data_IF_645177033313
#
_entry.id   IF_645177033313
#
_cell.length_a   1.000
_cell.length_b   1.000
_cell.length_c   1.000
_cell.angle_alpha   90.00
_cell.angle_beta   90.00
_cell.angle_gamma   90.00
#
_symmetry.space_group_name_H-M   'P 1'
#
loop_
_entity.id
_entity.type
_entity.pdbx_description
1 polymer ?
#
# COMPACT_ATOMS: atom_id res chain seq x y z
N UNK A 1 -15.17 -13.22 12.49
CA UNK A 1 -15.45 -12.58 11.23
C UNK A 1 -14.92 -11.66 10.65
N UNK A 2 -14.73 -10.73 11.83
CA UNK A 2 -14.12 -9.23 11.28
C UNK A 2 -12.48 -9.67 10.67
N UNK A 3 -11.98 -10.34 10.91
CA UNK A 3 -10.48 -10.75 10.33
C UNK A 3 -10.42 -11.20 9.20
N UNK A 4 -11.19 -11.89 9.03
CA UNK A 4 -11.40 -12.45 7.35
C UNK A 4 -11.99 -11.09 6.75
N UNK A 5 -13.35 -9.92 7.08
CA UNK A 5 -13.67 -9.36 6.06
C UNK A 5 -12.59 -8.36 6.20
N UNK A 6 -11.41 -8.07 7.01
CA UNK A 6 -10.36 -7.03 6.66
C UNK A 6 -9.18 -7.69 6.13
N UNK A 7 -9.15 -9.04 5.83
CA UNK A 7 -8.35 -9.23 5.08
C UNK A 7 -9.08 -9.25 3.13
N UNK A 8 -10.02 -9.57 3.03
CA UNK A 8 -10.92 -9.05 1.94
C UNK A 8 -10.74 -7.83 2.00
N UNK A 9 -11.07 -6.98 2.72
CA UNK A 9 -10.65 -5.62 2.31
C UNK A 9 -9.44 -5.24 1.80
N UNK A 10 -8.76 -5.68 2.55
CA UNK A 10 -7.05 -5.15 2.61
C UNK A 10 -6.09 -5.84 0.99
N UNK A 11 -6.80 -6.79 0.55
CA UNK A 11 -6.60 -7.33 -1.02
C UNK A 11 -7.17 -6.41 -1.90
N UNK A 12 -8.71 -6.31 -1.77
CA UNK A 12 -9.00 -5.16 -2.65
C UNK A 12 -8.29 -4.04 -3.19
N UNK A 13 -7.90 -3.57 -1.74
CA UNK A 13 -6.98 -1.94 -2.01
C UNK A 13 -5.89 -2.47 -2.12
N UNK A 14 -5.23 -3.30 -2.08
CA UNK A 14 -3.76 -3.52 -2.61
C UNK A 14 -3.46 -4.17 -4.30
N UNK A 15 -4.75 -4.80 -4.57
CA UNK A 15 -5.10 -4.48 -6.25
C UNK A 15 -5.42 -3.39 -6.61
N UNK A 16 -6.12 -2.04 -6.11
CA UNK A 16 -6.14 -1.01 -6.59
C UNK A 16 -4.37 -0.13 -6.30
N UNK A 17 -4.16 -0.23 -5.55
CA UNK A 17 -3.01 0.24 -5.32
C UNK A 17 -1.54 -0.05 -6.17
N UNK A 18 -1.31 -1.43 -6.23
CA UNK A 18 -0.32 -2.27 -6.70
C UNK A 18 -0.30 -1.78 -8.12
N UNK A 19 -1.27 -1.66 -9.03
CA UNK A 19 -1.05 -0.73 -10.73
C UNK A 19 -0.52 0.75 -10.71
N UNK A 20 0.08 0.68 -9.53
CA UNK A 20 0.53 2.61 -9.46
C UNK A 20 0.14 3.74 -10.22
N UNK A 21 -1.11 3.51 -10.77
CA UNK A 21 -1.64 4.72 -11.17
C UNK A 21 -2.79 4.57 -10.55
N UNK A 22 -2.89 4.69 -9.22
CA UNK A 22 -4.58 5.44 -9.44
C UNK A 22 -5.35 6.22 -10.48
N UNK A 23 -5.69 6.54 -12.01
CA UNK A 23 -6.29 7.02 -12.74
C UNK A 23 -7.21 7.81 -12.02
N UNK A 24 -7.93 8.78 -12.19
CA UNK A 24 -8.68 9.90 -11.66
C UNK A 24 -10.34 8.76 -12.11
N UNK A 25 -10.14 8.82 -13.17
CA UNK A 25 -10.89 7.39 -13.97
C UNK A 25 -11.47 6.70 -12.89
N UNK A 26 -10.02 5.51 -12.30
CA UNK A 26 -10.24 4.64 -11.24
C UNK A 26 -10.57 5.07 -9.62
N UNK A 27 -10.12 6.05 -9.38
CA UNK A 27 -10.55 6.80 -8.58
C UNK A 27 -12.50 6.72 -7.89
N UNK A 28 -12.74 7.85 -9.41
CA UNK A 28 -14.25 7.28 -9.44
C UNK A 28 -15.11 6.12 -9.36
N UNK A 29 -14.08 5.32 -9.96
CA UNK A 29 -14.93 3.77 -9.93
C UNK A 29 -14.88 2.99 -9.52
N UNK A 30 -14.04 3.46 -7.80
CA UNK A 30 -13.64 2.69 -6.70
C UNK A 30 -15.15 2.36 -6.00
N UNK A 31 -15.28 1.34 -5.20
CA UNK A 31 -16.48 0.83 -4.33
C UNK A 31 -16.31 1.80 -3.00
N UNK A 32 -17.61 2.35 -2.87
CA UNK A 32 -17.17 3.15 -1.26
C UNK A 32 -16.39 2.92 -0.16
N UNK A 33 -16.24 1.19 -0.07
CA UNK A 33 -15.69 0.60 1.21
C UNK A 33 -14.02 0.63 0.81
N UNK A 34 -13.67 1.54 0.05
CA UNK A 34 -12.44 1.91 -0.21
C UNK A 34 -11.40 2.82 -1.17
N UNK A 35 -12.65 3.47 -1.41
CA UNK A 35 -12.56 4.82 -1.50
C UNK A 35 -11.87 5.79 -0.51
N UNK A 36 -12.61 5.71 1.02
CA UNK A 36 -11.74 6.88 2.32
C UNK A 36 -10.33 5.71 2.63
N UNK A 37 -9.91 4.58 1.86
CA UNK A 37 -8.14 4.33 2.08
C UNK A 37 -7.86 4.96 0.91
N UNK A 38 -8.29 5.06 -0.40
CA UNK A 38 -7.83 5.65 -1.58
C UNK A 38 -7.73 7.11 -1.50
N UNK A 39 -8.62 7.74 -1.05
CA UNK A 39 -8.44 9.26 -0.58
C UNK A 39 -7.39 9.37 0.13
N UNK A 40 -7.29 8.55 1.47
CA UNK A 40 -5.92 8.74 2.37
C UNK A 40 -5.08 8.64 1.77
N UNK A 41 -4.65 7.96 0.87
CA UNK A 41 -3.26 7.52 0.27
C UNK A 41 -3.06 8.72 -0.56
N UNK A 42 -4.17 8.99 -1.67
CA UNK A 42 -3.96 10.48 -2.59
C UNK A 42 -3.78 11.74 -1.77
N UNK A 43 -4.32 12.16 -0.46
CA UNK A 43 -4.17 12.88 0.31
C UNK A 43 -2.72 13.37 0.90
N UNK A 44 -2.05 11.64 1.35
CA UNK A 44 -0.75 11.99 1.48
C UNK A 44 0.33 11.40 0.64
N UNK A 45 0.27 11.04 -0.34
CA UNK A 45 1.36 10.89 -1.56
C UNK A 45 1.34 11.54 -2.58
N UNK A 46 0.31 12.56 -2.90
CA UNK A 46 0.64 13.74 -3.70
C UNK A 46 1.28 14.88 -3.39
N UNK A 47 0.62 15.34 -2.22
CA UNK A 47 1.51 16.49 -1.73
C UNK A 47 3.19 16.09 -1.22
N UNK A 48 3.65 15.12 -1.20
CA UNK A 48 4.68 14.30 -0.98
C UNK A 48 5.32 14.00 -2.34
N UNK A 49 4.38 13.56 -3.18
CA UNK A 49 5.55 13.61 -4.53
C UNK A 49 5.30 14.70 -5.24
N UNK A 50 4.72 15.96 -5.24
CA UNK A 50 4.81 17.40 -5.67
C UNK A 50 5.75 17.79 -4.99
N UNK A 51 6.06 18.01 -3.87
CA UNK A 51 7.50 18.02 -2.94
C UNK A 51 8.79 17.62 -3.43
N UNK A 52 8.50 16.10 -3.82
CA UNK A 52 10.21 15.56 -4.03
C UNK A 52 9.82 16.14 -5.99
N UNK A 53 9.07 15.85 -6.52
CA UNK A 53 8.81 16.51 -8.20
C UNK A 53 9.78 17.83 -8.24
N UNK A 54 9.11 18.61 -7.39
CA UNK A 54 9.65 19.96 -7.39
C UNK A 54 10.97 20.47 -7.11
N UNK A 55 11.40 19.68 -5.98
CA UNK A 55 13.12 19.64 -5.50
C UNK A 55 13.93 18.68 -6.70
N UNK A 56 13.23 17.55 -7.00
CA UNK A 56 13.97 16.65 -8.02
C UNK A 56 14.18 17.79 -9.44
N UNK A 57 13.25 18.31 -9.86
CA UNK A 57 13.17 19.18 -11.18
C UNK A 57 14.00 20.17 -11.11
N UNK A 58 14.09 20.99 -10.00
CA UNK A 58 14.80 22.09 -9.42
C UNK A 58 16.24 21.40 -9.34
N UNK A 59 17.19 20.04 -9.01
CA UNK A 59 18.11 19.50 -8.87
C UNK A 59 18.78 19.38 -10.47
N UNK A 60 18.02 19.07 -11.09
CA UNK A 60 17.92 18.39 -12.45
C UNK A 60 18.32 19.71 -13.30
N UNK A 61 17.62 20.21 -13.29
CA UNK A 61 17.66 21.92 -14.03
C UNK A 61 18.98 22.48 -13.74
N UNK A 62 19.44 22.53 -12.06
CA UNK A 62 20.52 23.31 -11.88
C UNK A 62 21.90 22.38 -12.03
N UNK A 63 21.56 21.04 -12.40
CA UNK A 63 23.08 20.39 -13.10
C UNK A 63 23.39 20.85 -14.62
N UNK A 64 21.77 20.73 -15.44
CA UNK A 64 21.99 20.89 -16.97
C UNK A 64 22.56 22.09 -17.45
N UNK A 65 22.14 22.96 -16.47
CA UNK A 65 22.91 24.82 -16.50
C UNK A 65 24.33 24.35 -16.42
N UNK A 66 24.55 23.69 -15.33
CA UNK A 66 26.23 24.01 -14.71
C UNK A 66 27.20 22.97 -15.94
N UNK A 67 26.51 21.94 -16.23
CA UNK A 67 26.60 21.15 -17.61
C UNK A 67 26.94 22.12 -18.80
N UNK A 68 26.02 22.98 -18.55
CA UNK A 68 25.79 23.74 -20.04
C UNK A 68 26.82 24.71 -20.11
N UNK A 69 27.11 25.47 -18.85
CA UNK A 69 28.26 26.47 -18.48
C UNK A 69 29.49 25.65 -19.04
N UNK A 70 29.93 24.69 -17.92
CA UNK A 70 31.14 24.01 -18.32
C UNK A 70 31.72 23.24 -19.87
N UNK A 71 30.39 22.96 -20.64
CA UNK A 71 31.05 22.56 -21.46
C UNK A 71 30.70 23.96 -22.64
N UNK A 72 30.64 25.01 -22.23
CA UNK A 72 30.49 26.34 -23.13
C UNK A 72 29.72 26.11 -24.19
N UNK A 73 28.26 25.71 -23.69
CA UNK A 73 27.09 25.36 -24.46
C UNK A 73 26.91 24.31 -25.85
N UNK A 74 28.21 23.22 -25.85
CA UNK A 74 28.03 22.09 -26.28
C UNK A 74 27.08 21.11 -26.34
N UNK A 75 26.56 20.43 -25.14
CA UNK A 75 25.43 20.29 -24.25
C UNK A 75 24.03 21.20 -24.37
N UNK A 76 23.87 21.11 -25.36
CA UNK A 76 22.87 22.88 -25.89
C UNK A 76 21.63 21.53 -25.16
N UNK A 77 20.92 22.36 -24.22
CA UNK A 77 19.54 22.03 -23.53
C UNK A 77 18.83 21.98 -24.87
N UNK A 78 18.23 20.52 -25.85
CA UNK A 78 17.52 21.37 -26.97
C UNK A 78 16.02 22.31 -26.48
N UNK A 79 16.24 23.30 -26.30
CA UNK A 79 15.45 24.11 -25.91
C UNK A 79 15.86 25.39 -26.90
N UNK A 80 15.11 25.86 -27.76
CA UNK A 80 15.25 27.18 -28.58
C UNK A 80 15.68 28.19 -27.44
N UNK A 81 16.56 28.91 -27.29
CA UNK A 81 16.49 30.15 -26.63
C UNK A 81 15.61 31.13 -26.77
N UNK A 82 15.75 31.30 -27.87
CA UNK A 82 15.19 32.33 -28.54
C UNK A 82 13.44 32.18 -28.15
N UNK A 83 12.87 30.91 -27.85
CA UNK A 83 11.12 30.56 -27.83
C UNK A 83 11.21 30.15 -26.26
N UNK A 84 10.44 30.88 -25.50
CA UNK A 84 10.25 31.50 -23.98
C UNK A 84 9.34 29.94 -23.84
N UNK A 85 8.38 29.34 -24.89
CA UNK A 85 7.70 28.54 -24.97
C UNK A 85 8.14 27.14 -24.42
N UNK A 86 9.13 27.14 -25.54
CA UNK A 86 9.45 25.34 -25.46
C UNK A 86 10.80 25.53 -23.92
N UNK A 87 11.07 26.50 -23.57
CA UNK A 87 11.82 26.27 -21.96
C UNK A 87 10.62 25.61 -21.04
N UNK A 88 9.46 26.65 -20.87
CA UNK A 88 8.65 25.92 -19.99
C UNK A 88 7.68 24.43 -20.53
N UNK A 89 7.95 23.85 -21.51
CA UNK A 89 7.50 22.70 -22.03
C UNK A 89 8.69 22.16 -21.21
N UNK A 90 9.64 22.23 -21.71
CA UNK A 90 10.57 20.90 -21.23
C UNK A 90 10.94 20.71 -19.48
N UNK A 91 10.30 22.49 -18.97
CA UNK A 91 10.50 21.87 -17.63
C UNK A 91 9.18 21.30 -17.26
N UNK A 92 8.00 21.44 -17.56
CA UNK A 92 7.08 20.84 -17.05
C UNK A 92 7.23 19.05 -17.94
N UNK A 93 7.73 18.99 -18.61
CA UNK A 93 7.75 17.33 -18.97
C UNK A 93 8.61 16.43 -17.92
N UNK A 94 10.05 17.58 -17.67
CA UNK A 94 10.72 17.01 -16.64
C UNK A 94 10.27 16.67 -15.03
N UNK A 95 9.31 17.96 -14.63
CA UNK A 95 8.31 18.05 -13.26
C UNK A 95 7.54 16.73 -13.13
N UNK A 96 6.64 16.67 -14.47
CA UNK A 96 5.97 15.44 -14.94
C UNK A 96 6.29 13.93 -14.65
N UNK A 97 7.54 13.91 -15.38
CA UNK A 97 8.55 12.63 -15.69
C UNK A 97 8.88 12.41 -13.58
N UNK A 98 9.33 12.93 -13.01
CA UNK A 98 9.55 12.96 -11.72
C UNK A 98 8.29 13.21 -10.62
N UNK A 99 6.98 13.83 -11.08
CA UNK A 99 6.27 13.34 -10.24
C UNK A 99 5.35 12.00 -10.43
N UNK A 100 5.80 10.91 -11.80
CA UNK A 100 5.15 10.14 -11.77
C UNK A 100 5.65 9.12 -11.07
N UNK A 101 7.52 9.49 -11.08
CA UNK A 101 8.38 8.24 -10.92
C UNK A 101 8.16 8.10 -9.18
N UNK A 102 7.83 9.77 -8.58
CA UNK A 102 8.06 9.68 -7.17
C UNK A 102 6.43 8.98 -6.65
N UNK A 103 5.06 9.19 -7.27
CA UNK A 103 3.65 8.69 -6.87
C UNK A 103 4.00 6.92 -7.50
N UNK A 104 4.83 6.65 -8.38
CA UNK A 104 4.93 4.99 -8.92
C UNK A 104 5.58 4.71 -7.26
N UNK A 105 6.77 5.29 -6.95
CA UNK A 105 7.30 4.79 -5.61
C UNK A 105 6.67 4.89 -4.66
N UNK A 106 5.70 6.22 -4.41
CA UNK A 106 4.73 6.00 -3.14
C UNK A 106 3.58 4.75 -3.34
N UNK A 107 3.32 4.00 -4.46
CA UNK A 107 2.23 3.01 -4.47
C UNK A 107 3.28 1.93 -4.30
N UNK A 108 4.57 1.40 -4.95
CA UNK A 108 4.97 0.21 -4.21
C UNK A 108 5.36 0.43 -2.71
N UNK A 109 5.62 1.34 -2.18
CA UNK A 109 5.79 1.36 -0.71
C UNK A 109 4.58 0.96 0.33
N UNK A 110 3.75 2.08 -0.38
CA UNK A 110 2.00 1.52 0.20
C UNK A 110 1.64 0.30 -0.44
N UNK A 111 1.98 -0.56 -1.05
CA UNK A 111 1.43 -2.39 -1.55
C UNK A 111 2.50 -2.76 -0.53
N UNK A 112 3.55 -2.91 -0.73
CA UNK A 112 4.41 -3.48 0.49
C UNK A 112 4.15 -2.98 1.53
N UNK A 113 3.54 -2.25 2.54
CA UNK A 113 2.92 -2.00 3.85
C UNK A 113 1.56 -2.85 3.82
N UNK A 114 0.47 -2.65 2.61
CA UNK A 114 -0.18 -3.09 2.65
C UNK A 114 0.00 -4.80 3.02
N UNK A 115 1.08 -5.45 2.23
CA UNK A 115 0.79 -6.79 2.20
C UNK A 115 1.68 -7.82 3.60
N UNK A 116 2.35 -6.34 4.31
CA UNK A 116 2.45 -6.41 5.85
C UNK A 116 1.61 -7.10 6.40
N UNK A 117 0.50 -6.18 6.46
CA UNK A 117 -0.43 -5.89 7.12
C UNK A 117 -1.58 -7.49 7.08
N UNK A 118 -1.89 -7.70 5.60
CA UNK A 118 -2.18 -9.13 4.99
C UNK A 118 -1.91 -10.00 5.80
N UNK A 119 -0.18 -10.01 6.38
CA UNK A 119 0.96 -11.44 6.46
C UNK A 119 0.48 -11.14 8.06
N UNK A 120 0.38 -9.94 8.88
CA UNK A 120 0.20 -9.83 10.46
C UNK A 120 -1.25 -10.22 10.48
N UNK A 121 -1.99 -10.30 10.09
CA UNK A 121 -3.93 -10.68 10.23
C UNK A 121 -4.04 -12.26 10.03
N UNK A 122 -3.03 -12.91 9.07
CA UNK A 122 -3.22 -13.88 8.46
C UNK A 122 -2.16 -14.76 9.90
N UNK A 123 -1.73 -14.29 10.47
CA UNK A 123 -0.47 -15.22 11.51
C UNK A 123 -2.05 -14.93 12.79
N UNK A 124 -2.22 -14.10 13.01
CA UNK A 124 -3.24 -13.63 13.93
C UNK A 124 -4.16 -14.37 14.03
N UNK A 125 -5.14 -14.69 12.92
CA UNK A 125 -6.20 -15.88 12.22
C UNK A 125 -5.38 -17.17 12.79
N UNK A 126 -4.11 -17.53 11.92
CA UNK A 126 -3.43 -18.78 12.18
C UNK A 126 -3.28 -19.42 14.19
N UNK A 127 -2.92 -18.57 14.71
CA UNK A 127 -2.79 -18.04 16.56
C UNK A 127 -4.22 -18.48 16.93
N UNK A 128 -5.16 -17.72 16.13
CA UNK A 128 -6.70 -17.85 17.33
C UNK A 128 -7.36 -19.12 17.16
N UNK A 129 -7.46 -19.73 15.51
CA UNK A 129 -7.88 -21.05 14.99
C UNK A 129 -6.91 -22.00 16.17
N UNK A 130 -5.46 -21.85 16.23
CA UNK A 130 -4.64 -22.81 16.94
C UNK A 130 -5.23 -22.60 18.49
N UNK A 131 -5.56 -21.31 19.05
CA UNK A 131 -6.24 -21.93 20.67
C UNK A 131 -7.63 -22.21 20.49
N UNK A 132 -8.18 -22.11 19.74
CA UNK A 132 -9.82 -22.86 19.22
C UNK A 132 -9.65 -23.67 19.83
N UNK A 133 -8.94 -24.93 18.63
CA UNK A 133 -8.54 -26.14 18.48
C UNK A 133 -8.37 -26.94 19.76
N UNK A 134 -7.09 -26.02 20.33
CA UNK A 134 -6.68 -26.81 22.14
C UNK A 134 -7.91 -26.51 23.01
N UNK A 135 -8.54 -25.37 22.98
CA UNK A 135 -9.49 -25.36 24.02
C UNK A 135 -10.69 -26.47 23.92
N UNK A 136 -11.08 -26.24 22.19
CA UNK A 136 -12.31 -27.56 21.96
C UNK A 136 -11.49 -29.07 22.37
N UNK A 137 -9.83 -29.43 22.30
CA UNK A 137 -10.00 -30.40 22.82
C UNK A 137 -9.91 -30.81 24.11
N UNK A 138 -9.68 -29.65 24.79
CA UNK A 138 -9.63 -29.56 26.36
C UNK A 138 -10.96 -29.88 26.91
N UNK A 139 -12.41 -29.05 26.45
CA UNK A 139 -13.26 -29.03 26.76
C UNK A 139 -14.16 -30.50 26.29
N UNK A 140 -13.42 -30.99 25.50
CA UNK A 140 -13.91 -32.48 25.10
C UNK A 140 -13.36 -33.50 25.83
N UNK A 141 -12.13 -33.60 26.25
CA UNK A 141 -11.74 -34.10 27.25
C UNK A 141 -12.46 -33.84 28.70
N UNK A 142 -12.61 -32.77 29.33
CA UNK A 142 -13.75 -32.72 30.40
C UNK A 142 -14.90 -33.01 30.23
N UNK A 143 -15.51 -33.13 29.28
CA UNK A 143 -16.57 -33.44 28.94
C UNK A 143 -16.59 -35.43 29.00
N UNK A 144 -15.67 -35.96 28.29
CA UNK A 144 -15.48 -37.16 28.48
C UNK A 144 -14.96 -37.76 29.58
N UNK A 145 -14.30 -37.09 30.60
CA UNK A 145 -14.28 -37.30 31.66
C UNK A 145 -15.27 -37.16 33.08
N UNK A 146 -15.96 -35.84 32.72
CA UNK A 146 -17.04 -35.38 33.70
C UNK A 146 -18.32 -36.77 33.42
N UNK A 147 -18.56 -37.14 32.32
CA UNK A 147 -19.23 -38.64 31.50
C UNK A 147 -18.60 -39.95 32.22
N UNK A 148 -17.73 -40.24 32.62
CA UNK A 148 -17.00 -41.19 33.03
C UNK A 148 -17.04 -41.09 34.73
N UNK A 149 -17.22 -40.30 35.01
CA UNK A 149 -17.25 -39.76 36.25
C UNK A 149 -18.54 -39.98 37.12
N UNK A 150 -19.55 -39.46 35.98
CA UNK A 150 -21.41 -39.87 36.32
C UNK A 150 -21.65 -41.30 35.97
N UNK A 151 -20.80 -41.97 34.97
CA UNK A 151 -21.14 -43.41 35.07
C UNK A 151 -20.68 -44.39 36.66
N UNK A 152 -18.79 -43.85 36.80
CA UNK A 152 -18.34 -44.12 38.11
C UNK A 152 -19.06 -44.06 39.49
N UNK A 153 -20.00 -43.05 39.33
CA UNK A 153 -20.74 -42.81 40.84
C UNK A 153 -22.27 -42.91 40.62
N UNK A 154 -22.86 -43.46 40.08
CA UNK A 154 -24.02 -43.90 39.48
C UNK A 154 -24.25 -45.46 41.00
N UNK A 155 -25.23 -45.15 41.21
CA UNK A 155 -25.62 -46.26 42.42
C UNK A 155 -25.45 -47.59 41.70
N UNK A 156 -25.01 -48.57 41.97
CA UNK A 156 -25.39 -50.10 41.17
C UNK A 156 -25.63 -50.70 42.05
N UNK A 157 -27.09 -51.28 41.97
CA UNK A 157 -28.14 -52.34 42.93
C UNK A 157 -27.70 -53.89 42.33
N UNK A 158 -27.19 -54.23 43.15
CA UNK A 158 -27.02 -55.27 43.14
C UNK A 158 -28.29 -56.60 43.77
#
# INVERSE_FOLDING_TARGET
MELAQRLQDLAVYAGNVADGVISPSEFMSSPASIFGAQMNFFNNSVPKSLFEAARSSQIYNANIMNMNAASNGQYGMAVDPTNPGSIFANQYFIFNAFFKQALDAAGKAEAAKVKRLETDIQNQKLQIDTQLKAAEAELKSVEEAEQKGIEASAPKYV
#
